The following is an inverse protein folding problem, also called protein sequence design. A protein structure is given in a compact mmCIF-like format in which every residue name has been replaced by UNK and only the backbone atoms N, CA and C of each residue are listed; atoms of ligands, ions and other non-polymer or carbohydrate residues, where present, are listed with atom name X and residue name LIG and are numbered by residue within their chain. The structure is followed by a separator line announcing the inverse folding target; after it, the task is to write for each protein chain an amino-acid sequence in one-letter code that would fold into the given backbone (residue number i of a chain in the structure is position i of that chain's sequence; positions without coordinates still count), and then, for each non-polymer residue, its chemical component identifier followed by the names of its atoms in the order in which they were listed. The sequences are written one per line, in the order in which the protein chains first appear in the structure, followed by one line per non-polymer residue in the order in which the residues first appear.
data_IF_892418743637
#
_entry.id   IF_892418743637
#
_cell.length_a   1.000
_cell.length_b   1.000
_cell.length_c   1.000
_cell.angle_alpha   90.00
_cell.angle_beta   90.00
_cell.angle_gamma   90.00
#
_symmetry.space_group_name_H-M   'P 1'
#
loop_
_entity.id
_entity.type
_entity.pdbx_description
1 polymer ?
#
# COMPACT_ATOMS: atom_id res chain seq x y z
N UNK A 1 -13.56 -4.28 9.65
CA UNK A 1 -11.89 -4.22 10.36
C UNK A 1 -11.47 -5.59 9.39
N UNK A 2 -10.19 -5.63 9.06
CA UNK A 2 -9.70 -6.38 8.11
C UNK A 2 -9.73 -7.69 8.79
N UNK A 3 -9.53 -9.27 8.33
CA UNK A 3 -9.69 -10.19 9.23
C UNK A 3 -8.44 -10.14 9.89
N UNK A 4 -7.54 -9.32 9.47
CA UNK A 4 -6.03 -9.08 10.04
C UNK A 4 -5.77 -8.42 11.51
N UNK A 5 -6.60 -7.63 11.36
CA UNK A 5 -6.41 -6.48 12.50
C UNK A 5 -7.38 -6.75 14.06
N UNK A 6 -8.03 -8.12 14.06
CA UNK A 6 -8.67 -9.04 15.06
C UNK A 6 -7.75 -9.17 15.98
N UNK A 7 -6.95 -8.42 16.79
CA UNK A 7 -6.51 -8.34 18.25
C UNK A 7 -5.58 -7.55 18.60
N UNK A 8 -6.01 -7.00 19.78
CA UNK A 8 -5.25 -6.50 20.35
C UNK A 8 -4.14 -7.35 21.10
N UNK A 9 -2.37 -6.44 21.10
CA UNK A 9 -1.43 -6.97 21.43
C UNK A 9 -0.62 -7.90 20.34
N UNK A 10 -0.60 -7.82 19.02
CA UNK A 10 0.35 -8.50 18.09
C UNK A 10 1.86 -7.86 18.34
N UNK A 11 2.42 -7.95 19.56
CA UNK A 11 3.90 -7.60 19.21
C UNK A 11 4.52 -8.47 18.34
N UNK A 12 4.69 -7.73 16.67
CA UNK A 12 5.23 -8.28 16.23
C UNK A 12 6.95 -8.75 16.57
N UNK A 13 7.07 -9.87 17.41
CA UNK A 13 8.88 -9.63 17.63
C UNK A 13 9.23 -11.01 16.48
N UNK A 14 8.97 -10.24 15.21
CA UNK A 14 9.40 -11.24 14.56
C UNK A 14 11.53 -11.74 14.44
N UNK A 15 11.54 -12.37 15.63
CA UNK A 15 12.80 -13.07 14.79
C UNK A 15 12.76 -13.90 14.18
N UNK A 16 13.13 -13.31 12.63
CA UNK A 16 13.81 -13.72 11.52
C UNK A 16 13.25 -13.00 10.51
N UNK A 17 13.51 -11.95 10.20
CA UNK A 17 14.45 -11.42 9.24
C UNK A 17 14.73 -9.61 9.06
N UNK A 18 16.07 -9.48 9.73
CA UNK A 18 16.09 -7.96 9.49
C UNK A 18 15.67 -7.15 8.66
N UNK A 19 14.44 -6.72 8.16
CA UNK A 19 14.63 -5.47 7.20
C UNK A 19 15.40 -4.77 6.80
N UNK A 20 16.36 -4.61 7.95
CA UNK A 20 17.68 -3.38 7.97
C UNK A 20 18.46 -3.59 6.73
N UNK A 21 18.28 -4.45 6.17
CA UNK A 21 19.30 -5.12 5.29
C UNK A 21 18.65 -4.85 3.38
N UNK A 22 17.33 -4.99 3.34
CA UNK A 22 16.78 -4.78 2.35
C UNK A 22 16.19 -3.52 1.42
N UNK A 23 15.72 -2.45 2.53
CA UNK A 23 15.62 -1.41 2.66
C UNK A 23 16.31 -0.28 2.10
N UNK A 24 17.19 -0.44 0.93
CA UNK A 24 18.19 0.63 0.07
C UNK A 24 19.04 0.04 -0.87
N UNK A 25 18.99 -0.90 -1.37
CA UNK A 25 19.56 -1.31 -2.66
C UNK A 25 18.54 -0.52 -4.15
N UNK A 26 18.45 1.23 -4.16
CA UNK A 26 19.03 2.00 -4.89
C UNK A 26 19.60 1.20 -6.09
N UNK A 27 19.28 0.75 -7.23
CA UNK A 27 20.37 0.46 -8.28
C UNK A 27 20.53 1.70 -9.14
N UNK A 28 21.41 2.11 -8.97
CA UNK A 28 22.08 3.87 -9.95
C UNK A 28 21.81 3.06 -11.44
N UNK A 29 20.89 3.34 -12.13
CA UNK A 29 20.64 3.41 -13.67
C UNK A 29 21.23 4.84 -13.92
N UNK A 30 22.67 4.80 -14.86
CA UNK A 30 23.02 6.04 -15.38
C UNK A 30 22.26 6.50 -16.72
N UNK A 31 21.38 7.24 -16.86
CA UNK A 31 20.26 7.57 -17.88
C UNK A 31 19.50 8.73 -17.32
N UNK A 32 19.33 9.88 -17.54
CA UNK A 32 18.49 10.89 -17.07
C UNK A 32 17.01 10.17 -16.71
N UNK A 33 16.60 10.22 -15.77
CA UNK A 33 15.66 9.46 -14.90
C UNK A 33 14.89 10.56 -15.04
N UNK A 34 13.59 10.94 -15.84
CA UNK A 34 12.55 11.73 -15.49
C UNK A 34 11.85 11.49 -13.77
N UNK A 35 11.76 12.41 -13.29
CA UNK A 35 11.47 12.30 -11.64
C UNK A 35 9.90 12.08 -11.66
N UNK A 36 10.07 10.67 -11.98
CA UNK A 36 8.25 10.64 -11.79
C UNK A 36 7.65 10.41 -10.72
N UNK A 37 6.87 10.95 -10.42
CA UNK A 37 5.83 10.42 -9.32
C UNK A 37 5.53 9.64 -8.53
N UNK A 38 5.96 9.63 -7.11
CA UNK A 38 5.59 8.02 -6.64
C UNK A 38 3.81 7.80 -6.22
N UNK A 39 3.91 6.33 -6.59
CA UNK A 39 2.21 5.89 -6.12
C UNK A 39 2.41 5.13 -4.67
N UNK A 40 2.43 5.29 -3.70
CA UNK A 40 2.12 4.45 -2.67
C UNK A 40 0.67 3.76 -2.47
N UNK A 41 0.97 2.85 -2.56
CA UNK A 41 -0.33 1.56 -2.73
C UNK A 41 -0.60 0.56 -1.36
N UNK A 42 -1.49 1.19 -0.71
CA UNK A 42 -2.33 -0.22 -0.04
C UNK A 42 -2.84 -1.10 -0.88
N UNK A 43 -3.09 -2.44 -0.23
CA UNK A 43 -3.47 -3.71 -0.74
C UNK A 43 -4.66 -3.95 -0.13
N UNK A 44 -4.94 -3.72 1.21
CA UNK A 44 -6.20 -3.46 1.94
C UNK A 44 -7.12 -2.69 1.79
N UNK A 45 -8.07 -2.51 1.26
CA UNK A 45 -9.45 -1.30 0.39
C UNK A 45 -9.04 -1.46 -0.64
N UNK A 46 -7.91 -0.54 -1.36
CA UNK A 46 -7.78 -0.26 -2.29
C UNK A 46 -7.67 -1.43 -3.55
N UNK A 47 -6.63 -2.47 -3.58
CA UNK A 47 -6.69 -3.56 -3.86
C UNK A 47 -7.71 -5.05 -3.91
N UNK A 48 -7.71 -4.94 -2.54
CA UNK A 48 -8.51 -5.96 -2.19
C UNK A 48 -9.58 -5.34 -1.17
N UNK A 49 -11.12 -5.49 -1.44
CA UNK A 49 -12.16 -4.52 -0.74
C UNK A 49 -13.11 -5.60 -0.10
N UNK A 50 -11.66 -5.92 0.91
CA UNK A 50 -12.60 -6.92 2.48
C UNK A 50 -13.10 -6.37 3.24
N UNK A 51 -14.00 -5.39 2.70
CA UNK A 51 -15.63 -4.91 3.22
C UNK A 51 -16.66 -5.08 1.99
N UNK A 52 -16.03 -5.61 1.16
CA UNK A 52 -17.11 -5.97 0.56
C UNK A 52 -18.01 -7.23 0.70
N UNK A 53 -19.36 -7.34 0.54
CA UNK A 53 -20.44 -8.39 0.78
C UNK A 53 -19.61 -9.54 0.67
N UNK A 54 -19.38 -10.62 1.53
CA UNK A 54 -18.80 -11.68 1.54
C UNK A 54 -19.13 -12.90 1.04
N UNK A 55 -19.91 -12.97 0.53
CA UNK A 55 -21.00 -13.95 -0.06
C UNK A 55 -20.79 -13.39 -1.73
N UNK A 56 -20.43 -12.65 -1.95
CA UNK A 56 -20.38 -11.77 -3.74
C UNK A 56 -19.13 -11.03 -4.24
N UNK A 57 -18.41 -12.49 -4.38
CA UNK A 57 -17.01 -11.67 -4.86
C UNK A 57 -16.95 -10.83 -6.21
N UNK A 58 -16.52 -9.72 -5.82
CA UNK A 58 -16.91 -8.27 -7.18
C UNK A 58 -16.39 -9.15 -8.40
N UNK A 59 -17.07 -8.77 -9.73
CA UNK A 59 -16.86 -9.17 -11.19
C UNK A 59 -15.79 -9.03 -11.11
N UNK A 60 -15.08 -9.68 -12.03
CA UNK A 60 -13.67 -9.42 -12.48
C UNK A 60 -12.59 -9.85 -11.50
N UNK A 61 -12.83 -10.27 -10.38
CA UNK A 61 -11.50 -10.48 -8.88
C UNK A 61 -11.35 -11.95 -9.13
N UNK A 62 -10.16 -12.15 -8.58
CA UNK A 62 -9.83 -13.64 -8.20
C UNK A 62 -9.81 -13.39 -6.85
N UNK A 63 -10.03 -14.97 -6.50
CA UNK A 63 -9.63 -15.35 -4.98
C UNK A 63 -8.07 -16.09 -4.88
N UNK A 64 -7.13 -15.10 -3.93
CA UNK A 64 -6.04 -16.06 -3.26
C UNK A 64 -5.99 -16.33 -2.08
N UNK A 65 -5.69 -17.41 -1.88
CA UNK A 65 -5.77 -17.70 -0.02
C UNK A 65 -4.08 -17.80 0.25
N UNK A 66 -3.83 -16.98 1.55
CA UNK A 66 -2.78 -16.84 1.92
C UNK A 66 -2.98 -17.56 3.06
N UNK A 67 -1.29 -17.80 3.72
CA UNK A 67 -1.64 -18.77 4.71
C UNK A 67 -1.29 -17.48 5.64
N UNK A 68 -2.01 -17.66 6.99
CA UNK A 68 -1.58 -16.64 8.07
C UNK A 68 -0.51 -17.16 8.62
N UNK A 69 0.38 -16.30 8.70
CA UNK A 69 2.04 -16.54 8.61
C UNK A 69 1.70 -15.41 10.44
N UNK A 70 1.31 -14.90 10.84
CA UNK A 70 0.68 -14.26 11.91
C UNK A 70 0.19 -15.06 13.54
N UNK A 71 0.77 -15.96 13.57
CA UNK A 71 -0.04 -17.37 14.83
C UNK A 71 1.59 -17.41 15.48
N UNK A 72 0.79 -17.08 17.09
CA UNK A 72 2.26 -17.37 18.30
C UNK A 72 2.41 -19.30 17.51
N UNK A 73 3.84 -19.75 17.75
CA UNK A 73 4.16 -20.87 17.71
C UNK A 73 3.59 -21.95 18.69
N UNK A 74 3.53 -21.50 19.96
CA UNK A 74 2.35 -21.53 21.03
C UNK A 74 1.09 -22.45 20.83
N UNK A 75 0.38 -21.54 19.79
CA UNK A 75 -1.12 -21.66 19.46
C UNK A 75 -1.21 -23.42 18.95
N UNK A 76 -0.23 -24.10 18.72
CA UNK A 76 0.35 -25.61 17.74
C UNK A 76 -0.81 -26.85 18.67
N UNK A 77 -1.94 -26.12 19.43
CA UNK A 77 -3.15 -27.35 19.75
C UNK A 77 -3.50 -27.85 18.42
N UNK A 78 -4.12 -29.22 18.63
CA UNK A 78 -4.58 -30.10 17.71
C UNK A 78 -6.22 -29.78 16.92
N UNK A 79 -6.22 -28.41 16.86
CA UNK A 79 -7.47 -27.52 15.84
C UNK A 79 -7.14 -26.41 14.86
N UNK A 80 -5.71 -26.09 14.60
CA UNK A 80 -5.31 -25.16 13.76
C UNK A 80 -5.28 -25.59 12.66
N UNK A 81 -6.49 -25.67 12.01
CA UNK A 81 -7.36 -25.21 10.91
C UNK A 81 -5.79 -23.91 10.14
N UNK A 82 -5.08 -24.14 9.53
CA UNK A 82 -4.49 -23.07 9.15
C UNK A 82 -5.07 -21.73 8.88
N UNK A 83 -5.37 -21.26 9.40
CA UNK A 83 -6.42 -20.20 8.99
C UNK A 83 -5.65 -19.28 7.65
N UNK A 84 -6.35 -19.55 6.01
CA UNK A 84 -5.72 -18.82 5.20
C UNK A 84 -6.67 -17.70 5.43
N UNK A 85 -6.03 -16.49 4.58
CA UNK A 85 -6.66 -15.23 4.45
C UNK A 85 -6.98 -15.29 3.08
N UNK A 86 -8.15 -14.61 3.49
CA UNK A 86 -9.06 -14.75 1.72
C UNK A 86 -8.82 -13.20 1.32
N UNK A 87 -8.12 -13.18 0.10
CA UNK A 87 -7.59 -11.79 -0.88
C UNK A 87 -8.37 -11.91 -2.10
N UNK A 88 -9.09 -10.65 -2.40
CA UNK A 88 -9.42 -10.79 -3.65
C UNK A 88 -8.96 -9.81 -4.47
N UNK A 89 -8.66 -9.97 -5.77
CA UNK A 89 -7.50 -9.13 -6.32
C UNK A 89 -8.08 -8.96 -7.63
N UNK A 90 -8.32 -7.83 -8.62
CA UNK A 90 -8.42 -7.84 -9.93
C UNK A 90 -7.41 -7.82 -10.49
N UNK A 91 -7.14 -8.73 -11.52
CA UNK A 91 -5.76 -8.77 -12.47
C UNK A 91 -5.51 -7.69 -13.05
N UNK A 92 -6.82 -7.44 -13.82
CA UNK A 92 -6.75 -6.15 -14.55
C UNK A 92 -6.04 -4.61 -13.87
N UNK A 93 -5.93 -4.47 -12.96
CA UNK A 93 -5.46 -3.17 -11.91
C UNK A 93 -3.96 -3.44 -12.27
N UNK A 94 -3.57 -4.42 -12.42
CA UNK A 94 -2.16 -3.97 -12.58
C UNK A 94 -1.54 -3.82 -13.91
N UNK A 95 -2.18 -3.78 -15.02
CA UNK A 95 -2.35 -3.49 -16.50
C UNK A 95 -2.74 -1.63 -15.86
N UNK A 96 -3.42 -1.31 -15.37
CA UNK A 96 -4.00 -0.32 -15.06
C UNK A 96 -2.61 0.61 -14.30
N UNK A 97 -2.58 0.51 -13.22
CA UNK A 97 -1.43 0.44 -12.76
C UNK A 97 0.12 1.29 -13.15
N UNK A 98 0.15 0.29 -14.09
CA UNK A 98 1.19 0.31 -14.76
C UNK A 98 1.65 1.34 -16.02
N UNK A 99 0.15 1.73 -16.56
CA UNK A 99 0.13 3.00 -17.43
C UNK A 99 -0.16 4.23 -16.64
N UNK A 100 0.12 4.58 -15.38
CA UNK A 100 -0.29 5.82 -15.34
C UNK A 100 1.32 6.86 -14.98
N UNK A 101 1.70 6.15 -15.05
CA UNK A 101 3.09 6.98 -14.94
C UNK A 101 4.18 7.28 -13.66
N UNK A 102 3.54 6.98 -12.93
CA UNK A 102 4.22 6.73 -11.34
C UNK A 102 4.96 5.73 -11.06
N UNK A 103 6.43 5.83 -10.28
CA UNK A 103 7.21 5.21 -9.75
C UNK A 103 5.77 4.06 -8.88
N UNK A 104 5.70 3.13 -8.75
CA UNK A 104 4.69 2.21 -7.83
C UNK A 104 5.81 1.94 -6.46
N UNK A 105 4.85 2.15 -5.50
CA UNK A 105 5.54 1.75 -4.37
C UNK A 105 4.77 0.74 -3.13
N UNK A 106 5.02 -0.24 -2.53
CA UNK A 106 3.89 -1.20 -1.54
C UNK A 106 4.04 -0.08 -0.32
N UNK A 107 2.94 0.55 -0.08
CA UNK A 107 2.87 0.93 1.53
C UNK A 107 1.08 0.66 2.27
N UNK A 108 1.69 -0.52 2.51
CA UNK A 108 0.61 -1.68 3.25
C UNK A 108 1.54 -2.55 4.29
N UNK A 109 0.43 -2.62 5.03
CA UNK A 109 1.11 -3.77 6.45
C UNK A 109 1.77 -4.94 5.63
N UNK A 110 1.38 -5.31 4.49
CA UNK A 110 2.08 -6.68 4.09
C UNK A 110 3.45 -6.43 4.12
N UNK A 111 3.74 -4.96 3.78
CA UNK A 111 5.43 -4.89 3.35
C UNK A 111 5.82 -5.16 2.41
N UNK A 112 7.01 -6.17 2.27
CA UNK A 112 7.47 -7.14 1.14
C UNK A 112 6.59 -8.06 0.80
N UNK A 113 6.19 -9.10 1.86
CA UNK A 113 5.49 -9.89 1.66
C UNK A 113 3.90 -9.78 0.45
N UNK A 114 3.80 -8.13 0.22
CA UNK A 114 3.12 -7.85 -1.17
C UNK A 114 3.81 -8.68 -2.42
N UNK A 115 5.02 -8.50 -2.41
CA UNK A 115 5.96 -9.15 -3.55
C UNK A 115 5.15 -10.64 -3.66
N UNK A 116 5.47 -11.39 -2.59
CA UNK A 116 5.60 -12.79 -2.75
C UNK A 116 3.93 -12.73 -3.18
N UNK A 117 3.18 -12.31 -2.66
CA UNK A 117 2.03 -12.93 -2.64
C UNK A 117 0.36 -12.04 -3.32
N UNK A 118 1.09 -10.77 -3.27
CA UNK A 118 -0.20 -9.71 -4.40
C UNK A 118 0.57 -9.22 -5.53
N UNK A 119 1.52 -9.32 -5.72
CA UNK A 119 1.91 -8.66 -7.45
C UNK A 119 1.86 -9.66 -8.14
N UNK A 120 2.16 -11.35 -7.72
CA UNK A 120 2.04 -11.98 -9.18
C UNK A 120 0.98 -11.76 -9.97
N UNK A 121 -0.16 -11.92 -8.51
CA UNK A 121 -1.99 -12.01 -9.40
C UNK A 121 -2.25 -11.05 -9.90
N UNK A 122 -1.26 -9.68 -9.73
CA UNK A 122 -1.47 -8.41 -10.68
C UNK A 122 -0.57 -8.23 -11.91
N UNK A 123 0.20 -9.07 -12.03
CA UNK A 123 1.30 -9.17 -13.09
C UNK A 123 2.18 -7.95 -12.81
N UNK A 124 2.52 -7.23 -11.75
CA UNK A 124 3.49 -6.48 -11.30
C UNK A 124 4.79 -6.77 -11.04
N UNK A 125 5.69 -6.19 -11.48
CA UNK A 125 7.19 -6.68 -11.05
C UNK A 125 7.55 -6.83 -9.67
N UNK A 126 8.46 -6.83 -9.04
CA UNK A 126 9.15 -6.51 -7.63
C UNK A 126 9.12 -5.52 -7.17
N UNK A 127 8.03 -4.48 -6.22
CA UNK A 127 8.16 -3.42 -6.26
C UNK A 127 8.95 -2.67 -4.80
N UNK A 128 9.33 -1.54 -4.60
CA UNK A 128 9.76 -1.16 -3.59
C UNK A 128 9.21 -1.33 -2.28
N UNK A 129 8.90 -1.00 -1.17
CA UNK A 129 8.06 -0.75 -0.20
C UNK A 129 8.73 -0.29 0.99
N UNK A 130 7.19 1.08 1.44
CA UNK A 130 7.54 1.75 2.63
C UNK A 130 8.35 0.59 4.28
N UNK A 131 9.28 0.33 4.45
CA UNK A 131 9.30 -0.08 5.63
C UNK A 131 9.03 0.78 7.17
N UNK A 132 7.72 0.23 7.96
CA UNK A 132 7.32 1.26 8.78
C UNK A 132 7.66 0.80 9.89
N UNK A 133 8.44 0.03 10.36
CA UNK A 133 9.79 -0.22 11.57
C UNK A 133 8.33 -0.58 12.75
N UNK A 134 9.01 0.46 13.96
CA UNK A 134 8.37 0.25 14.99
C UNK A 134 7.21 0.83 15.00
N UNK A 135 6.52 1.76 14.18
CA UNK A 135 5.46 2.69 13.79
C UNK A 135 4.11 1.91 13.69
N UNK A 136 4.13 0.38 12.61
CA UNK A 136 3.65 -0.66 12.34
C UNK A 136 2.27 -0.82 13.11
N UNK A 137 1.03 -0.37 12.53
CA UNK A 137 -0.17 0.02 13.18
C UNK A 137 0.15 0.76 14.61
N UNK A 138 0.79 1.34 15.25
CA UNK A 138 0.73 2.02 16.50
C UNK A 138 -0.21 3.43 16.06
N UNK A 139 -1.18 3.72 16.84
CA UNK A 139 -1.97 4.50 17.18
C UNK A 139 -1.14 5.84 17.63
N UNK A 140 -1.06 6.97 16.95
CA UNK A 140 -0.71 8.78 17.25
C UNK A 140 -1.33 9.05 18.35
N UNK A 141 -0.65 9.86 19.02
CA UNK A 141 -1.75 10.99 20.05
C UNK A 141 -2.16 11.68 19.28
N UNK A 142 -1.81 12.21 18.03
CA UNK A 142 -2.23 13.56 17.46
C UNK A 142 -3.47 13.21 16.36
N UNK A 143 -3.87 11.75 16.21
CA UNK A 143 -4.50 11.00 15.15
C UNK A 143 -4.48 11.23 14.06
N UNK A 144 -3.22 11.50 13.48
CA UNK A 144 -2.32 11.02 12.35
C UNK A 144 -2.43 9.70 11.95
N UNK A 145 -2.79 9.36 10.79
CA UNK A 145 -2.15 7.87 10.36
C UNK A 145 -1.08 7.33 11.04
N UNK A 146 -0.40 6.57 10.89
CA UNK A 146 0.78 6.15 11.16
C UNK A 146 1.56 5.93 9.93
N UNK A 147 1.00 5.57 8.88
CA UNK A 147 1.76 5.41 7.90
C UNK A 147 2.39 7.11 7.09
N UNK A 148 1.55 7.78 7.79
CA UNK A 148 1.56 9.62 7.36
C UNK A 148 3.16 9.98 7.54
N UNK A 149 4.16 9.95 8.52
CA UNK A 149 4.96 10.12 8.48
C UNK A 149 5.84 9.79 7.85
N UNK A 150 6.30 8.49 8.08
CA UNK A 150 7.08 7.50 7.32
C UNK A 150 6.96 7.57 5.81
N UNK A 151 5.69 7.78 5.16
CA UNK A 151 5.36 8.57 3.71
C UNK A 151 5.90 9.99 2.99
N UNK A 152 5.84 10.85 3.77
CA UNK A 152 6.10 12.22 3.91
C UNK A 152 7.50 11.76 3.95
N UNK A 153 8.20 11.05 4.82
CA UNK A 153 10.05 10.77 4.73
C UNK A 153 9.97 10.31 3.81
N UNK A 154 10.00 8.96 3.24
CA UNK A 154 9.82 8.38 1.85
C UNK A 154 10.56 9.08 0.99
N UNK A 155 8.69 9.94 0.44
CA UNK A 155 9.01 10.42 -0.39
C UNK A 155 9.98 11.98 -0.32
N UNK A 156 10.47 12.14 0.68
CA UNK A 156 11.96 13.14 0.24
C UNK A 156 11.92 14.00 -0.55
N UNK A 157 10.40 14.88 -0.30
CA UNK A 157 10.22 16.35 -1.14
C UNK A 157 9.75 15.58 -2.56
N UNK A 158 9.78 14.45 -3.08
CA UNK A 158 9.23 13.28 -4.61
C UNK A 158 7.65 14.47 -4.61
N UNK A 159 6.89 14.81 -5.81
CA UNK A 159 5.92 14.52 -5.51
C UNK A 159 5.49 13.20 -5.30
N UNK A 160 3.92 12.89 -4.80
CA UNK A 160 3.13 11.64 -4.43
C UNK A 160 1.89 11.30 -4.54
N UNK A 161 1.69 10.39 -4.90
CA UNK A 161 -0.11 10.12 -4.87
C UNK A 161 -0.25 8.79 -3.57
N UNK A 162 -0.75 9.03 -2.79
CA UNK A 162 -0.99 8.04 -1.92
C UNK A 162 -2.58 7.25 -1.46
N UNK A 163 -2.71 6.13 -2.06
CA UNK A 163 -3.54 5.51 -2.68
C UNK A 163 -4.25 4.13 -1.04
N UNK A 164 -4.86 4.83 -0.66
CA UNK A 164 -6.01 3.71 0.82
C UNK A 164 -6.98 3.97 1.42
N UNK A 165 -7.76 2.87 2.37
CA UNK A 165 -8.91 3.65 2.79
C UNK A 165 -9.25 4.02 4.08
N UNK A 166 -7.82 4.24 4.63
CA UNK A 166 -7.63 4.91 6.14
C UNK A 166 -7.05 6.05 6.41
N UNK A 167 -6.80 6.87 5.41
CA UNK A 167 -6.45 8.65 5.58
C UNK A 167 -7.75 9.04 6.14
N UNK A 168 -6.97 10.66 6.50
CA UNK A 168 -7.75 11.03 7.18
C UNK A 168 -7.85 12.93 6.89
N UNK A 169 -8.77 13.54 7.59
CA UNK A 169 -7.97 14.80 7.44
C UNK A 169 -7.12 15.63 8.01
N UNK A 170 -6.50 14.81 9.21
CA UNK A 170 -5.29 14.95 9.77
C UNK A 170 -4.38 14.66 9.17
N UNK A 171 -4.24 13.63 7.99
CA UNK A 171 -3.42 12.88 7.49
C UNK A 171 -3.14 14.00 6.32
N UNK A 172 -4.00 14.60 5.52
CA UNK A 172 -3.79 16.09 4.66
C UNK A 172 -3.34 17.30 5.36
N UNK A 173 -3.69 17.61 6.66
CA UNK A 173 -3.02 18.72 7.38
C UNK A 173 -1.84 18.25 7.25
N UNK A 174 -1.44 17.14 7.73
CA UNK A 174 0.14 16.59 8.29
C UNK A 174 0.63 16.98 6.84
N UNK A 175 0.27 16.26 5.89
CA UNK A 175 1.28 16.22 4.76
C UNK A 175 1.12 17.60 4.14
N UNK A 176 0.22 18.38 4.31
CA UNK A 176 0.07 20.00 3.61
C UNK A 176 0.96 20.81 4.37
N UNK A 177 1.15 20.79 5.81
CA UNK A 177 2.32 20.87 6.55
C UNK A 177 3.82 20.70 6.49
N UNK A 178 3.61 19.56 6.12
CA UNK A 178 5.35 18.49 6.07
C UNK A 178 6.07 18.12 4.98
N UNK A 179 5.42 18.04 3.25
CA UNK A 179 5.61 18.07 2.66
C UNK A 179 5.53 19.23 1.25
N UNK A 180 6.71 19.69 1.03
CA UNK A 180 7.13 20.56 -0.20
C UNK A 180 6.66 20.41 -1.36
N UNK A 181 7.09 18.79 -1.53
CA UNK A 181 6.24 18.42 -2.85
C UNK A 181 4.22 18.65 -3.07
N UNK A 182 4.30 18.30 -4.21
CA UNK A 182 2.83 17.80 -4.49
C UNK A 182 2.22 16.47 -3.84
N UNK A 183 1.18 16.99 -2.94
CA UNK A 183 0.78 14.96 -2.77
C UNK A 183 -0.70 14.88 -3.33
N UNK A 184 -1.08 14.02 -3.61
CA UNK A 184 -2.32 13.71 -3.39
C UNK A 184 -3.16 12.60 -2.34
N UNK A 185 -3.98 12.39 -1.67
CA UNK A 185 -4.02 11.32 -0.97
C UNK A 185 -5.35 11.46 -1.48
N UNK A 186 -5.37 9.66 -1.91
CA UNK A 186 -6.87 9.51 -2.92
C UNK A 186 -7.45 7.97 -1.94
N UNK A 187 -8.73 8.39 -1.35
CA UNK A 187 -9.18 7.70 -0.65
C UNK A 187 -10.00 6.66 -1.49
N UNK A 188 -9.87 5.37 -0.69
CA UNK A 188 -10.52 4.15 -1.66
C UNK A 188 -11.45 3.64 -0.63
N UNK A 189 -12.71 3.26 -1.07
CA UNK A 189 -14.04 3.08 -0.26
C UNK A 189 -13.71 1.34 -0.64
N UNK A 190 -13.35 0.66 0.65
CA UNK A 190 -12.70 -0.50 1.02
C UNK A 190 -14.18 -1.56 0.63
N UNK A 191 -15.02 -0.80 0.42
CA UNK A 191 -16.43 -2.05 0.44
C UNK A 191 -16.50 -2.48 -1.72
N UNK A 192 -16.03 -1.59 -2.59
CA UNK A 192 -15.79 -1.34 -3.73
C UNK A 192 -14.16 -1.78 -4.31
N UNK A 193 -13.29 -1.38 -3.44
CA UNK A 193 -12.01 -1.44 -4.34
C UNK A 193 -11.63 -0.18 -5.28
N UNK A 194 -10.50 -0.23 -5.60
CA UNK A 194 -10.44 0.52 -7.25
C UNK A 194 -11.07 0.67 -8.41
N UNK A 195 -11.55 1.51 -9.20
CA UNK A 195 -12.48 1.39 -10.19
C UNK A 195 -11.68 2.62 -11.25
N UNK A 196 -12.39 2.48 -12.55
CA UNK A 196 -12.00 2.98 -13.25
C UNK A 196 -11.96 4.65 -13.39
N UNK A 197 -12.61 5.30 -12.55
CA UNK A 197 -12.72 6.80 -11.67
C UNK A 197 -11.62 7.15 -10.97
N UNK A 198 -10.90 5.98 -10.38
CA UNK A 198 -9.97 6.33 -9.13
C UNK A 198 -8.58 6.56 -10.44
N UNK A 199 -8.58 5.63 -11.39
CA UNK A 199 -7.50 5.53 -12.40
C UNK A 199 -7.23 6.52 -12.80
N UNK A 200 -8.59 7.60 -13.07
CA UNK A 200 -8.68 8.76 -13.89
C UNK A 200 -8.11 9.62 -13.16
N UNK A 201 -8.51 9.52 -12.51
CA UNK A 201 -8.00 10.83 -11.19
C UNK A 201 -6.57 10.34 -11.03
N UNK A 202 -5.65 9.32 -10.85
CA UNK A 202 -4.29 9.24 -10.79
C UNK A 202 -3.83 9.74 -12.02
N UNK A 203 -4.59 9.12 -13.03
CA UNK A 203 -3.90 9.88 -14.52
C UNK A 203 -3.83 11.26 -14.57
N UNK A 204 -5.00 12.10 -14.07
CA UNK A 204 -5.04 13.44 -14.23
C UNK A 204 -4.11 14.31 -13.21
N UNK A 205 -4.25 13.56 -12.10
CA UNK A 205 -3.03 14.11 -11.04
C UNK A 205 -1.29 13.84 -11.89
N UNK A 206 -0.49 12.77 -12.01
CA UNK A 206 0.49 12.38 -12.71
C UNK A 206 0.57 13.60 -13.78
N UNK A 207 -0.27 13.81 -14.61
CA UNK A 207 -0.32 14.48 -15.81
C UNK A 207 -0.09 16.34 -15.61
N UNK A 208 -1.07 16.76 -14.44
CA UNK A 208 -0.49 17.90 -13.92
C UNK A 208 0.73 18.29 -13.38
N UNK A 209 1.29 17.43 -12.98
CA UNK A 209 2.75 17.59 -12.36
C UNK A 209 3.87 17.43 -13.71
N UNK A 210 3.69 16.94 -14.56
CA UNK A 210 4.12 17.39 -15.97
C UNK A 210 4.11 18.31 -16.52
N UNK A 211 2.73 19.00 -16.66
CA UNK A 211 2.30 20.19 -17.05
C UNK A 211 3.52 21.49 -16.09
N UNK A 212 3.31 21.18 -14.90
CA UNK A 212 4.13 22.17 -13.90
C UNK A 212 5.22 22.01 -14.39
N UNK A 213 5.91 21.22 -14.80
CA UNK A 213 7.39 20.99 -15.02
C UNK A 213 7.75 21.21 -15.83
N UNK A 214 7.35 21.67 -17.20
CA UNK A 214 7.44 22.11 -18.38
C UNK A 214 7.10 23.76 -18.39
N UNK A 215 6.47 24.65 -17.58
CA UNK A 215 6.12 25.52 -18.07
C UNK A 215 7.07 26.77 -16.75
N UNK A 216 7.50 26.05 -15.41
CA UNK A 216 8.73 26.54 -14.45
C UNK A 216 9.65 26.63 -15.36
#
# INVERSE_FOLDING_TARGET
MPQWRSRPGAQCRSNLCSYADRGSRQRDRPGATVNRPLLFLDVDGPLNPYAAKPERRPDGYTTLRVPWIGGHEEDRGLSSRRRSLRVWLNPEHGRFLLRLGFELCWATTWMDDANRWIAPTLGLPELPFVDFGDVLLRERSDGVHWKTAPLVKYAGGRSFAWVDDEQSERDQVYVTAHHLGSALLHHVDPRVGLREDDFDTLTHFARNLDTLRTVG
#
